data_IF_364018332586
#
_entry.id   IF_364018332586
#
_cell.length_a   1.000
_cell.length_b   1.000
_cell.length_c   1.000
_cell.angle_alpha   90.00
_cell.angle_beta   90.00
_cell.angle_gamma   90.00
#
_symmetry.space_group_name_H-M   'P 1'
#
loop_
_entity.id
_entity.type
_entity.pdbx_description
1 polymer ?
#
# COMPACT_ATOMS: atom_id res chain seq x y z
N UNK A 1 15.36 28.07 26.70
CA UNK A 1 15.89 27.65 25.17
C UNK A 1 15.51 26.50 24.84
N UNK A 2 15.20 26.63 23.53
CA UNK A 2 15.19 25.19 22.81
C UNK A 2 16.38 24.96 22.65
N UNK A 3 16.74 23.52 22.42
CA UNK A 3 17.34 22.58 21.98
C UNK A 3 17.33 21.42 22.99
N UNK A 4 17.37 20.14 21.88
CA UNK A 4 18.14 19.29 21.22
C UNK A 4 17.03 18.69 20.30
N UNK A 5 17.50 18.89 18.84
CA UNK A 5 16.92 18.23 17.58
C UNK A 5 17.19 17.09 17.35
N UNK A 6 16.71 15.95 17.67
CA UNK A 6 16.96 14.66 17.78
C UNK A 6 16.81 14.66 16.27
N UNK A 7 17.85 13.91 15.40
CA UNK A 7 17.70 14.10 13.94
C UNK A 7 17.71 11.74 14.27
N UNK A 8 16.11 11.99 13.37
CA UNK A 8 16.08 10.89 13.78
C UNK A 8 16.10 10.57 12.28
N UNK A 9 17.86 10.10 11.94
CA UNK A 9 18.04 9.44 10.98
C UNK A 9 16.54 8.46 10.12
N UNK A 10 16.35 8.66 9.29
CA UNK A 10 15.04 8.11 8.60
C UNK A 10 15.98 6.94 8.04
N UNK A 11 15.76 5.79 8.99
CA UNK A 11 15.98 4.53 8.08
C UNK A 11 14.83 4.32 6.85
N UNK A 12 15.10 4.88 5.72
CA UNK A 12 14.80 4.32 4.37
C UNK A 12 14.11 3.38 4.91
N UNK A 13 12.91 2.89 4.46
CA UNK A 13 12.62 1.62 4.50
C UNK A 13 11.91 0.89 5.82
N UNK A 14 11.47 1.56 7.22
CA UNK A 14 10.73 1.03 7.88
C UNK A 14 9.29 2.29 7.57
N UNK A 15 8.17 1.13 7.43
CA UNK A 15 7.01 1.82 7.32
C UNK A 15 6.80 1.53 8.77
N UNK A 16 6.41 2.57 9.67
CA UNK A 16 5.62 2.32 10.82
C UNK A 16 4.46 2.80 10.69
N UNK A 17 3.49 1.36 11.85
CA UNK A 17 2.30 1.28 11.68
C UNK A 17 1.50 2.51 11.92
N UNK A 18 2.04 3.88 12.60
CA UNK A 18 1.11 4.88 12.20
C UNK A 18 0.95 5.25 11.12
N UNK A 19 2.03 5.30 10.09
CA UNK A 19 2.33 6.02 8.81
C UNK A 19 1.47 5.12 8.06
N UNK A 20 0.86 3.97 8.05
CA UNK A 20 -0.51 3.32 7.64
C UNK A 20 -1.40 4.08 7.73
N UNK A 21 -1.88 5.62 7.36
CA UNK A 21 -2.91 5.73 7.25
C UNK A 21 -3.35 6.49 6.10
N UNK A 22 -4.66 6.65 5.40
CA UNK A 22 -5.14 7.53 4.26
C UNK A 22 -3.80 8.52 3.69
N UNK A 23 -4.27 9.88 4.93
CA UNK A 23 -4.06 10.89 4.33
C UNK A 23 -2.21 10.85 4.72
N UNK A 24 -1.65 9.55 5.53
CA UNK A 24 -0.47 10.20 4.87
C UNK A 24 0.90 9.25 4.02
N UNK A 25 -0.30 8.39 3.41
CA UNK A 25 -0.22 7.70 2.49
C UNK A 25 -0.64 8.51 1.20
N UNK A 26 -1.19 9.90 1.17
CA UNK A 26 -1.52 11.09 -0.05
C UNK A 26 -2.43 9.91 -0.93
N UNK A 27 -3.86 9.04 -0.12
CA UNK A 27 -4.39 8.45 -1.11
C UNK A 27 -5.62 9.03 -0.79
N UNK A 28 -6.32 9.06 -2.19
CA UNK A 28 -7.61 9.69 -2.70
C UNK A 28 -8.27 8.20 -3.05
N UNK A 29 -9.73 8.77 -3.17
CA UNK A 29 -11.23 7.71 -3.91
C UNK A 29 -10.65 8.12 -4.98
N UNK A 30 -11.64 7.50 -5.98
CA UNK A 30 -10.47 7.22 -7.33
C UNK A 30 -8.88 6.96 -7.61
N UNK A 31 -8.24 6.79 -7.04
CA UNK A 31 -6.71 6.97 -7.56
C UNK A 31 -6.34 5.14 -7.62
N UNK A 32 -5.67 4.92 -8.63
CA UNK A 32 -5.03 3.63 -8.54
C UNK A 32 -3.62 3.46 -8.07
N UNK A 33 -3.91 2.62 -7.60
CA UNK A 33 -2.74 1.98 -7.04
C UNK A 33 -2.42 0.78 -7.12
N UNK A 34 -0.60 -0.11 -6.99
CA UNK A 34 -0.45 -1.32 -7.49
C UNK A 34 -0.64 -2.14 -6.00
N UNK A 35 -1.02 -3.75 -5.69
CA UNK A 35 -0.79 -4.05 -4.42
C UNK A 35 -0.45 -5.72 -5.13
N UNK A 36 0.35 -6.74 -4.33
CA UNK A 36 0.76 -7.67 -4.33
C UNK A 36 -0.64 -8.90 -4.25
N UNK A 37 -0.80 -9.19 -5.34
CA UNK A 37 -1.24 -10.85 -5.21
C UNK A 37 -1.00 -11.62 -5.62
N UNK A 38 -1.28 -12.85 -4.91
CA UNK A 38 -1.01 -14.34 -5.15
C UNK A 38 -1.36 -14.42 -6.73
N UNK A 39 -0.59 -15.30 -7.70
CA UNK A 39 -0.86 -15.07 -8.93
C UNK A 39 -2.17 -16.52 -9.06
N UNK A 40 -3.49 -15.93 -9.42
CA UNK A 40 -4.21 -16.90 -9.53
C UNK A 40 -3.76 -18.42 -9.26
N UNK A 41 -4.78 -19.44 -9.18
CA UNK A 41 -4.37 -20.61 -8.87
C UNK A 41 -3.63 -21.53 -10.36
N UNK A 42 -4.70 -20.86 -11.27
CA UNK A 42 -3.92 -21.65 -12.45
C UNK A 42 -2.66 -21.07 -13.33
N UNK A 43 -1.96 -19.47 -12.96
CA UNK A 43 -0.88 -19.09 -13.26
C UNK A 43 0.44 -19.20 -12.22
N UNK A 44 0.23 -20.03 -11.50
CA UNK A 44 1.37 -19.93 -10.61
C UNK A 44 2.24 -20.96 -11.22
N UNK A 45 3.25 -20.92 -12.03
CA UNK A 45 4.30 -21.61 -12.29
C UNK A 45 5.49 -21.16 -11.36
N UNK A 46 5.46 -20.31 -9.93
CA UNK A 46 6.61 -20.22 -9.17
C UNK A 46 5.76 -19.93 -7.81
N UNK A 47 4.69 -19.88 -7.70
CA UNK A 47 3.46 -19.03 -6.59
C UNK A 47 4.40 -17.46 -6.36
N UNK A 48 4.74 -16.67 -7.20
CA UNK A 48 5.08 -15.28 -7.29
C UNK A 48 3.52 -14.37 -7.47
N UNK A 49 4.26 -13.81 -6.36
CA UNK A 49 2.73 -12.21 -6.13
C UNK A 49 3.35 -11.52 -7.44
N UNK A 50 2.21 -10.92 -7.89
CA UNK A 50 2.11 -10.18 -8.89
C UNK A 50 1.65 -8.59 -8.56
N UNK A 51 2.31 -7.50 -8.64
CA UNK A 51 1.55 -6.54 -8.71
C UNK A 51 0.36 -6.39 -9.64
N UNK A 52 -0.61 -5.84 -9.41
CA UNK A 52 -1.77 -5.37 -9.81
C UNK A 52 -2.56 -3.75 -9.43
N UNK A 53 -2.66 -3.69 -10.40
CA UNK A 53 -3.29 -2.01 -10.32
C UNK A 53 -4.90 -2.07 -9.69
N UNK A 54 -5.65 -1.51 -8.74
CA UNK A 54 -6.34 -1.85 -8.01
C UNK A 54 -6.93 -0.26 -8.06
N UNK A 55 -8.29 0.42 -8.14
CA UNK A 55 -8.58 1.19 -7.75
C UNK A 55 -9.52 1.76 -6.58
N UNK A 56 -8.77 2.66 -5.98
CA UNK A 56 -9.61 2.95 -4.79
C UNK A 56 -11.24 3.58 -5.06
N UNK A 57 -11.72 3.25 -3.96
CA UNK A 57 -13.59 3.06 -4.33
C UNK A 57 -13.93 3.95 -3.42
N UNK A 58 -13.49 3.65 -2.14
CA UNK A 58 -13.36 4.33 -0.46
C UNK A 58 -12.64 3.72 0.40
N UNK A 59 -12.36 5.19 1.19
CA UNK A 59 -11.34 4.78 2.06
C UNK A 59 -12.01 4.60 3.59
N UNK A 60 -11.22 3.91 4.21
CA UNK A 60 -11.85 3.61 5.60
C UNK A 60 -10.88 3.77 6.88
N UNK A 61 -11.34 3.67 8.11
CA UNK A 61 -10.15 4.17 9.41
C UNK A 61 -9.00 3.05 8.97
N UNK A 62 -8.89 1.59 8.47
CA UNK A 62 -8.21 0.62 8.82
C UNK A 62 -7.75 0.03 7.23
N UNK A 63 -8.70 0.56 6.41
CA UNK A 63 -8.89 -0.66 5.20
C UNK A 63 -8.97 0.51 4.04
N UNK A 64 -8.73 -0.12 2.89
CA UNK A 64 -9.56 1.18 1.65
C UNK A 64 -10.50 -0.01 0.52
N UNK A 65 -11.66 0.08 0.41
CA UNK A 65 -12.25 -0.69 -0.74
C UNK A 65 -11.82 -0.13 -1.90
N UNK A 66 -11.11 -1.39 -2.41
CA UNK A 66 -10.85 -1.31 -4.13
C UNK A 66 -11.80 -1.88 -4.93
N UNK A 67 -11.67 -1.17 -6.53
CA UNK A 67 -12.11 -2.18 -7.61
C UNK A 67 -10.95 -2.83 -8.06
N UNK A 68 -10.64 -4.19 -8.50
CA UNK A 68 -9.68 -4.73 -9.25
C UNK A 68 -10.50 -5.66 -10.23
N UNK A 69 -10.18 -5.10 -11.99
CA UNK A 69 -10.97 -5.28 -12.67
C UNK A 69 -12.28 -5.81 -12.73
N UNK A 70 -13.20 -6.44 -12.33
CA UNK A 70 -14.60 -6.84 -12.48
C UNK A 70 -14.61 -6.52 -10.73
N UNK A 71 -14.04 -7.38 -10.04
CA UNK A 71 -14.44 -7.81 -8.81
C UNK A 71 -14.30 -6.18 -7.72
N UNK A 72 -14.30 -6.33 -6.46
CA UNK A 72 -14.42 -5.26 -5.24
C UNK A 72 -13.85 -5.92 -4.02
N UNK A 73 -13.20 -5.56 -3.63
CA UNK A 73 -12.04 -6.06 -2.21
C UNK A 73 -11.69 -4.67 -1.82
N UNK A 74 -11.17 -5.20 -0.27
CA UNK A 74 -10.73 -4.54 0.64
C UNK A 74 -9.26 -4.82 1.00
N UNK A 75 -8.73 -4.04 0.49
CA UNK A 75 -6.58 -3.84 1.42
C UNK A 75 -6.29 -3.22 2.63
N UNK A 76 -5.80 -3.46 3.17
CA UNK A 76 -4.94 -3.11 4.08
C UNK A 76 -4.33 -1.95 3.83
N UNK A 77 -3.97 -0.82 4.49
CA UNK A 77 -3.19 -0.02 4.13
C UNK A 77 -1.49 -0.24 4.32
N UNK A 78 -1.12 -1.64 4.64
CA UNK A 78 0.13 -2.23 4.50
C UNK A 78 0.49 -2.84 3.68
N UNK A 79 -0.32 -3.94 2.64
CA UNK A 79 -1.21 -4.22 1.05
C UNK A 79 -0.67 -2.88 0.62
N UNK A 80 -1.31 -1.98 0.69
CA UNK A 80 -1.39 -0.98 -0.39
C UNK A 80 0.05 -0.22 -0.28
N UNK A 81 0.77 -0.32 0.95
CA UNK A 81 2.07 0.49 1.56
C UNK A 81 3.10 -0.97 0.35
N UNK A 82 2.98 -1.67 0.93
CA UNK A 82 4.23 -2.62 -0.05
C UNK A 82 3.82 -2.72 -1.33
N UNK A 83 3.20 -2.15 -2.00
CA UNK A 83 2.78 -2.46 -3.40
C UNK A 83 2.97 -0.81 -4.14
N UNK A 84 3.12 -0.04 -3.05
CA UNK A 84 3.79 1.46 -3.54
C UNK A 84 5.57 1.32 -2.91
N UNK A 85 6.04 0.45 -2.78
CA UNK A 85 7.67 0.80 -2.01
C UNK A 85 8.57 0.23 -3.38
N UNK A 86 8.06 -0.67 -3.90
CA UNK A 86 8.90 -0.95 -5.40
C UNK A 86 8.78 -0.26 -6.59
N UNK A 87 9.13 1.12 -6.37
CA UNK A 87 9.22 2.14 -7.22
C UNK A 87 10.97 2.51 -7.41
N UNK A 88 11.45 1.58 -6.13
CA UNK A 88 13.06 1.80 -6.21
C UNK A 88 14.02 0.81 -6.69
N UNK A 89 13.98 0.90 -7.97
CA UNK A 89 15.16 0.07 -8.29
C UNK A 89 15.76 0.36 -10.18
#
# INVERSE_FOLDING_TARGET
MKTNHKERKQKEGVLFQRDLQPQRMNLTEGDVVYVYKPAPLGEREDGREKRVPVRILKLYRNHALCKVGSVRESFTYAEIAQGMLEKSN
#
